data_IF_516954273151
#
_entry.id   IF_516954273151
#
_cell.length_a   1.000
_cell.length_b   1.000
_cell.length_c   1.000
_cell.angle_alpha   90.00
_cell.angle_beta   90.00
_cell.angle_gamma   90.00
#
_symmetry.space_group_name_H-M   'P 1'
#
loop_
_entity.id
_entity.type
_entity.pdbx_description
1 polymer ?
#
# COMPACT_ATOMS: atom_id res chain seq x y z
N UNK A 1 5.03 24.59 12.29
CA UNK A 1 6.23 23.23 11.72
C UNK A 1 5.71 22.52 10.79
N UNK A 2 5.16 23.15 9.32
CA UNK A 2 4.72 22.30 8.43
C UNK A 2 5.54 22.84 7.38
N UNK A 3 5.27 22.11 6.47
CA UNK A 3 5.12 22.90 4.68
C UNK A 3 3.63 23.27 4.21
N UNK A 4 3.34 24.20 3.41
CA UNK A 4 2.08 24.43 3.18
C UNK A 4 2.15 24.67 2.09
N UNK A 5 1.47 23.43 1.14
CA UNK A 5 1.10 23.14 -0.23
C UNK A 5 -0.06 23.96 -0.82
N UNK A 6 0.03 25.44 -1.27
CA UNK A 6 -1.15 26.34 -1.34
C UNK A 6 -2.07 25.91 -2.52
N UNK A 7 -1.75 25.08 -3.23
CA UNK A 7 -1.92 25.14 -4.68
C UNK A 7 -3.63 23.40 -4.19
N UNK A 8 -2.75 22.80 -3.16
CA UNK A 8 -3.64 22.02 -2.69
C UNK A 8 -3.84 22.15 -1.05
N UNK A 9 -5.18 23.13 -1.92
CA UNK A 9 -5.86 23.75 -0.42
C UNK A 9 -5.09 23.99 0.80
N UNK A 10 -3.85 24.54 0.93
CA UNK A 10 -3.69 25.05 1.73
C UNK A 10 -2.82 23.53 2.48
N UNK A 11 -2.79 22.31 2.10
CA UNK A 11 -2.54 21.11 2.33
C UNK A 11 -1.19 21.48 3.04
N UNK A 12 -1.04 21.06 4.73
CA UNK A 12 0.39 20.60 5.21
C UNK A 12 0.85 19.38 5.80
N UNK A 13 2.47 19.62 5.86
CA UNK A 13 2.86 18.36 5.05
C UNK A 13 3.99 18.77 6.13
N UNK A 14 4.10 17.80 7.23
CA UNK A 14 5.39 17.80 8.35
C UNK A 14 6.46 17.99 7.51
N UNK A 15 7.12 19.18 8.08
CA UNK A 15 8.94 19.50 7.72
C UNK A 15 9.68 17.95 7.85
N UNK A 16 9.77 17.79 9.04
CA UNK A 16 10.50 16.67 8.70
C UNK A 16 10.62 15.74 7.92
N UNK A 17 8.83 15.02 7.20
CA UNK A 17 8.71 14.16 6.14
C UNK A 17 8.70 14.71 5.15
N UNK A 18 9.04 15.95 4.94
CA UNK A 18 9.40 16.66 3.35
C UNK A 18 10.57 16.91 3.31
N UNK A 19 11.53 16.63 4.34
CA UNK A 19 12.63 17.10 3.75
C UNK A 19 13.18 15.26 4.11
N UNK A 20 12.82 14.42 4.34
CA UNK A 20 13.05 13.20 4.54
C UNK A 20 12.61 12.66 2.80
N UNK A 21 11.43 12.97 2.58
CA UNK A 21 10.76 12.65 0.84
C UNK A 21 12.07 13.22 0.20
N UNK A 22 13.01 14.92 0.43
CA UNK A 22 13.75 14.92 -0.74
C UNK A 22 15.23 14.30 -0.23
N UNK A 23 15.31 14.10 0.80
CA UNK A 23 16.43 12.84 0.89
C UNK A 23 16.17 11.23 -0.06
N UNK A 24 15.14 10.92 0.60
CA UNK A 24 14.78 9.86 -0.61
C UNK A 24 14.63 9.77 -1.90
N UNK A 25 14.46 10.86 -2.31
CA UNK A 25 13.70 11.14 -3.68
C UNK A 25 15.32 11.47 -4.15
N UNK A 26 15.86 11.76 -3.72
CA UNK A 26 17.85 12.74 -4.39
C UNK A 26 18.80 10.94 -4.21
N UNK A 27 18.42 10.32 -3.03
CA UNK A 27 19.05 8.94 -3.41
C UNK A 27 18.59 8.13 -4.19
N UNK A 28 17.52 8.09 -4.90
CA UNK A 28 16.64 7.01 -5.99
C UNK A 28 17.09 7.80 -6.92
N UNK A 29 17.45 9.07 -7.57
CA UNK A 29 16.58 9.86 -8.83
C UNK A 29 17.78 10.77 -8.91
N UNK A 30 18.75 11.27 -8.42
CA UNK A 30 19.82 12.50 -8.63
C UNK A 30 20.62 12.17 -9.24
N UNK A 31 21.03 10.20 -9.58
CA UNK A 31 22.29 9.72 -10.21
C UNK A 31 23.35 10.25 -9.73
N UNK A 32 23.60 10.52 -8.01
CA UNK A 32 25.19 11.16 -7.76
C UNK A 32 24.89 10.27 -6.18
N UNK A 33 26.10 10.56 -5.48
CA UNK A 33 26.31 10.08 -4.55
C UNK A 33 24.80 9.77 -3.33
N UNK A 34 24.39 9.00 -2.97
CA UNK A 34 22.97 9.66 -1.87
C UNK A 34 23.11 10.05 -0.52
N UNK A 35 24.68 10.63 -0.15
CA UNK A 35 25.39 11.00 0.94
C UNK A 35 25.38 12.47 0.64
N UNK A 36 25.66 12.91 -0.59
CA UNK A 36 25.34 14.51 -1.07
C UNK A 36 24.06 15.08 -0.78
N UNK A 37 22.58 14.93 -0.58
CA UNK A 37 21.24 15.19 -0.56
C UNK A 37 21.52 16.05 0.33
N UNK A 38 22.45 16.86 1.11
CA UNK A 38 22.28 17.90 2.28
C UNK A 38 22.46 19.09 1.44
N UNK A 39 23.57 19.06 0.87
CA UNK A 39 23.79 19.98 -0.20
C UNK A 39 23.86 20.13 -1.64
N UNK A 40 23.16 19.08 -2.18
CA UNK A 40 21.97 18.87 -3.23
C UNK A 40 21.28 19.77 -3.92
N UNK A 41 21.50 19.90 -5.14
CA UNK A 41 20.08 20.50 -5.98
C UNK A 41 18.87 19.85 -6.94
N UNK A 42 18.01 20.44 -6.99
CA UNK A 42 17.19 19.97 -7.58
C UNK A 42 16.57 21.00 -8.65
N UNK A 43 15.77 20.72 -9.72
CA UNK A 43 15.43 21.38 -10.75
C UNK A 43 13.90 21.84 -10.22
N UNK A 44 12.82 22.70 -9.85
CA UNK A 44 11.83 22.96 -9.82
C UNK A 44 10.84 22.33 -10.41
N UNK A 45 11.22 22.03 -12.10
CA UNK A 45 10.27 21.34 -12.33
C UNK A 45 8.71 21.62 -13.09
N UNK A 46 8.66 22.81 -12.55
CA UNK A 46 7.29 23.33 -12.57
C UNK A 46 6.42 23.47 -13.64
N UNK A 47 5.37 22.30 -13.89
CA UNK A 47 4.42 22.43 -14.88
C UNK A 47 3.25 22.07 -15.04
N UNK A 48 2.14 22.39 -15.73
CA UNK A 48 0.37 22.27 -16.24
C UNK A 48 0.57 20.37 -16.19
N UNK A 49 1.26 19.93 -16.69
CA UNK A 49 0.91 18.56 -16.92
C UNK A 49 0.71 17.41 -15.99
N UNK A 50 -0.27 16.31 -16.27
CA UNK A 50 -0.57 15.77 -15.03
C UNK A 50 0.85 14.30 -14.79
N UNK A 51 0.35 14.20 -13.38
CA UNK A 51 1.71 13.27 -12.71
C UNK A 51 2.36 12.09 -13.66
N UNK A 52 1.20 11.39 -14.14
CA UNK A 52 1.68 10.51 -14.99
C UNK A 52 2.39 10.76 -16.58
N UNK A 53 1.85 12.02 -17.20
CA UNK A 53 2.67 12.40 -18.17
C UNK A 53 4.17 12.93 -18.07
N UNK A 54 3.95 13.83 -16.52
CA UNK A 54 5.34 14.25 -15.93
C UNK A 54 6.81 13.01 -15.87
N UNK A 55 6.11 12.06 -15.50
CA UNK A 55 7.34 10.86 -15.13
C UNK A 55 7.83 9.94 -16.68
N UNK A 56 6.42 10.21 -17.58
CA UNK A 56 6.48 9.60 -18.89
C UNK A 56 7.61 10.42 -19.68
N UNK A 57 7.98 11.93 -19.72
CA UNK A 57 9.08 12.55 -20.02
C UNK A 57 10.14 12.62 -19.31
N UNK A 58 10.32 11.74 -18.39
CA UNK A 58 11.68 11.56 -17.71
C UNK A 58 11.85 12.83 -16.70
N UNK A 59 10.66 13.62 -15.89
CA UNK A 59 11.18 14.57 -15.54
C UNK A 59 11.02 14.04 -13.81
N UNK A 60 11.27 13.30 -13.37
CA UNK A 60 11.43 12.20 -11.88
C UNK A 60 11.65 13.06 -10.98
N UNK A 61 13.33 13.45 -11.82
CA UNK A 61 13.89 14.13 -10.42
C UNK A 61 13.73 15.73 -10.23
N UNK A 62 12.44 16.03 -9.56
CA UNK A 62 12.03 17.44 -9.41
C UNK A 62 11.24 17.69 -8.13
N UNK A 63 11.55 18.69 -7.69
CA UNK A 63 10.41 19.23 -6.37
C UNK A 63 8.77 19.06 -6.63
N UNK A 64 8.56 19.26 -8.13
CA UNK A 64 7.19 19.27 -8.51
C UNK A 64 7.01 17.90 -8.25
N UNK A 65 7.16 16.93 -8.52
CA UNK A 65 7.06 15.43 -8.23
C UNK A 65 6.85 15.32 -6.70
N UNK A 66 8.30 15.48 -5.87
CA UNK A 66 7.60 15.52 -4.11
C UNK A 66 6.79 15.86 -3.58
N UNK A 67 6.23 17.27 -4.22
CA UNK A 67 5.42 18.07 -3.57
C UNK A 67 3.33 17.09 -4.57
N UNK A 68 3.96 16.76 -5.34
CA UNK A 68 2.53 15.74 -5.59
C UNK A 68 2.26 14.49 -4.99
N UNK A 69 3.43 13.78 -5.09
CA UNK A 69 3.24 12.74 -3.91
C UNK A 69 3.11 12.90 -2.42
N UNK A 70 3.60 13.88 -1.89
CA UNK A 70 3.18 14.18 -0.62
C UNK A 70 1.44 14.90 -0.24
N UNK A 71 1.08 15.08 -1.27
CA UNK A 71 -0.39 15.82 -1.54
C UNK A 71 -1.45 14.43 -1.58
N UNK A 72 -2.99 14.69 -1.17
CA UNK A 72 -3.71 13.80 -1.50
C UNK A 72 -4.21 13.66 -2.69
N UNK A 73 -4.33 12.30 -3.28
CA UNK A 73 -4.42 11.80 -4.72
C UNK A 73 -5.49 13.18 -5.67
N UNK A 74 -6.11 13.85 -5.23
CA UNK A 74 -7.11 14.64 -5.92
C UNK A 74 -6.34 16.19 -6.67
N UNK A 75 -5.46 16.08 -5.91
CA UNK A 75 -4.36 16.98 -6.67
C UNK A 75 -3.17 16.99 -7.35
N UNK A 76 -2.81 15.71 -7.47
CA UNK A 76 -1.98 15.38 -7.80
C UNK A 76 -1.33 15.39 -9.70
N UNK A 77 -2.43 16.21 -9.74
CA UNK A 77 -2.64 16.49 -11.25
C UNK A 77 -2.51 18.16 -11.86
N UNK A 78 -2.11 18.80 -10.40
CA UNK A 78 -2.36 20.46 -10.41
C UNK A 78 -0.49 20.64 -10.08
N UNK A 79 -0.33 21.48 -10.75
CA UNK A 79 1.01 22.43 -10.47
C UNK A 79 1.44 22.60 -8.88
N UNK A 80 2.04 22.54 -7.94
CA UNK A 80 2.42 22.75 -6.57
C UNK A 80 3.35 23.22 -6.11
N UNK A 81 4.44 23.21 -6.63
CA UNK A 81 6.13 23.86 -6.73
C UNK A 81 6.33 25.21 -7.14
N UNK A 82 5.33 25.97 -7.20
CA UNK A 82 5.34 27.53 -7.81
C UNK A 82 5.81 28.25 -7.12
N UNK A 83 5.86 29.87 -7.38
CA UNK A 83 6.42 30.73 -6.75
C UNK A 83 5.28 30.93 -5.46
N UNK A 84 4.52 30.57 -5.58
CA UNK A 84 4.08 30.64 -3.83
C UNK A 84 4.09 30.04 -2.69
N UNK A 85 4.48 28.50 -3.11
CA UNK A 85 4.95 27.60 -2.87
C UNK A 85 6.17 27.95 -2.13
N UNK A 86 7.13 28.61 -3.01
CA UNK A 86 8.35 29.24 -2.76
C UNK A 86 8.58 30.46 -1.87
N UNK A 87 7.60 31.12 -1.84
CA UNK A 87 7.24 32.38 -0.67
C UNK A 87 7.03 31.74 0.65
N UNK A 88 5.98 31.12 0.36
CA UNK A 88 5.01 30.38 2.14
C UNK A 88 6.37 29.41 2.66
N UNK A 89 7.47 28.80 1.69
CA UNK A 89 8.15 27.63 2.54
C UNK A 89 9.59 28.30 1.95
N UNK A 90 9.99 29.38 2.00
CA UNK A 90 11.27 30.15 2.17
C UNK A 90 12.61 29.43 3.23
N UNK A 91 11.60 29.03 4.35
CA UNK A 91 12.40 28.77 5.63
C UNK A 91 13.12 26.86 5.26
N UNK A 92 12.41 26.25 4.43
CA UNK A 92 12.40 25.32 3.81
C UNK A 92 13.68 24.58 2.52
N UNK A 93 12.99 25.85 1.45
CA UNK A 93 13.78 25.50 0.42
C UNK A 93 14.06 26.93 -0.41
N UNK A 94 15.53 26.81 -0.60
CA UNK A 94 15.86 28.05 -1.13
C UNK A 94 16.33 27.76 -2.69
N UNK A 95 15.93 29.01 -3.23
CA UNK A 95 16.06 28.66 -4.86
C UNK A 95 17.51 29.26 -5.42
N UNK A 96 17.86 28.21 -6.69
CA UNK A 96 19.30 27.99 -6.95
C UNK A 96 19.61 27.78 -8.39
N UNK A 97 20.82 27.89 -9.39
CA UNK A 97 20.42 27.22 -10.57
C UNK A 97 20.62 25.81 -10.48
N UNK A 98 19.89 25.09 -11.03
CA UNK A 98 20.55 24.13 -11.70
C UNK A 98 20.65 23.81 -12.98
N UNK A 99 22.09 22.52 -13.11
CA UNK A 99 22.48 22.50 -14.47
C UNK A 99 22.16 21.28 -14.57
N UNK A 100 21.31 21.09 -15.56
CA UNK A 100 21.00 19.84 -16.74
C UNK A 100 21.65 18.61 -17.34
N UNK A 101 21.84 17.72 -17.28
CA UNK A 101 22.89 16.36 -17.92
C UNK A 101 23.01 17.43 -19.69
N UNK A 102 22.50 17.97 -19.99
CA UNK A 102 22.54 18.84 -21.34
C UNK A 102 23.49 20.21 -21.53
N UNK A 103 23.70 20.35 -20.32
CA UNK A 103 24.54 21.55 -19.87
C UNK A 103 23.65 23.20 -19.79
N UNK A 104 22.20 22.81 -20.01
CA UNK A 104 21.15 23.85 -19.57
C UNK A 104 21.42 24.38 -18.01
N UNK A 105 21.09 25.60 -17.90
CA UNK A 105 20.90 25.86 -16.85
C UNK A 105 19.48 26.40 -16.29
N UNK A 106 18.52 25.58 -15.53
CA UNK A 106 17.37 25.96 -15.69
C UNK A 106 17.01 26.54 -14.09
N UNK A 107 15.71 27.33 -13.52
CA UNK A 107 15.31 27.06 -12.08
C UNK A 107 15.61 26.33 -11.16
N UNK A 108 16.25 26.02 -10.25
CA UNK A 108 16.60 24.51 -8.92
C UNK A 108 15.90 25.48 -7.71
N UNK A 109 16.43 24.03 -6.58
CA UNK A 109 16.36 24.49 -5.07
C UNK A 109 17.48 23.79 -4.79
N UNK A 110 17.07 24.01 -3.82
CA UNK A 110 18.12 23.39 -2.44
C UNK A 110 17.39 23.06 -1.05
N UNK A 111 17.62 22.65 0.08
CA UNK A 111 17.25 22.77 1.13
C UNK A 111 17.84 23.74 1.88
N UNK A 112 17.26 24.88 2.47
CA UNK A 112 17.66 25.42 3.64
C UNK A 112 18.69 25.21 4.77
N UNK A 113 19.56 25.96 5.25
CA UNK A 113 20.18 25.50 6.55
C UNK A 113 19.77 25.57 7.50
N UNK A 114 18.66 26.03 7.65
CA UNK A 114 17.55 25.70 9.28
C UNK A 114 16.62 24.28 8.79
N UNK A 115 16.50 24.34 7.32
CA UNK A 115 15.92 22.95 7.09
C UNK A 115 16.69 21.74 7.81
N UNK A 116 18.02 22.03 7.60
CA UNK A 116 19.13 20.62 7.64
C UNK A 116 18.84 20.49 9.11
N UNK A 117 19.83 21.91 9.82
CA UNK A 117 19.48 21.97 11.33
C UNK A 117 18.27 21.10 11.73
N UNK A 118 16.91 21.36 11.27
CA UNK A 118 16.04 20.71 11.84
C UNK A 118 15.75 18.88 11.89
N UNK A 119 16.67 18.58 10.73
CA UNK A 119 16.61 17.31 10.32
C UNK A 119 17.64 16.85 11.26
N UNK A 120 19.05 17.33 11.91
CA UNK A 120 20.22 17.10 12.47
C UNK A 120 19.49 16.74 14.10
N UNK A 121 18.62 18.00 14.38
CA UNK A 121 18.45 18.06 15.38
C UNK A 121 17.14 16.58 16.21
N UNK A 122 16.73 16.00 15.41
CA UNK A 122 15.93 15.03 14.96
C UNK A 122 16.76 13.69 16.05
N UNK A 123 16.38 12.82 16.74
CA UNK A 123 16.59 11.88 17.15
C UNK A 123 16.84 10.53 16.22
N UNK A 124 17.61 10.11 16.43
CA UNK A 124 17.71 8.91 15.28
C UNK A 124 16.76 8.13 14.77
N UNK A 125 15.47 7.89 16.30
CA UNK A 125 14.05 6.99 16.26
C UNK A 125 13.20 8.32 14.95
N UNK A 126 13.62 9.37 15.29
CA UNK A 126 12.46 10.30 14.55
C UNK A 126 12.32 10.17 13.15
N UNK A 127 14.51 9.94 13.11
CA UNK A 127 14.59 10.64 11.58
C UNK A 127 14.26 9.17 10.98
N UNK A 128 14.47 7.96 11.46
CA UNK A 128 13.88 6.31 11.07
C UNK A 128 12.50 6.21 10.53
N UNK A 129 11.71 6.61 11.39
CA UNK A 129 10.13 6.66 11.48
C UNK A 129 9.80 7.75 10.66
N UNK A 130 10.35 9.18 10.18
CA UNK A 130 10.00 9.82 8.78
C UNK A 130 10.63 9.21 7.53
N UNK A 131 11.67 8.52 7.75
CA UNK A 131 12.08 7.94 6.37
C UNK A 131 11.17 6.54 6.04
N UNK A 132 10.72 6.01 6.84
CA UNK A 132 9.30 4.63 7.03
C UNK A 132 8.15 5.44 6.01
N UNK A 133 7.97 6.69 6.82
CA UNK A 133 7.00 7.49 5.50
C UNK A 133 7.11 7.96 4.72
N UNK A 134 8.39 8.45 4.56
CA UNK A 134 8.61 9.01 2.96
C UNK A 134 8.68 7.63 2.01
N UNK A 135 9.29 6.89 2.68
CA UNK A 135 9.79 5.67 1.40
C UNK A 135 7.78 4.77 1.48
N UNK A 136 7.54 5.11 2.34
CA UNK A 136 6.09 4.22 1.71
C UNK A 136 5.14 5.33 0.75
N UNK A 137 5.34 6.30 1.01
CA UNK A 137 4.52 7.87 -0.07
C UNK A 137 4.97 7.07 -1.62
N UNK A 138 6.47 6.55 -1.54
CA UNK A 138 6.79 6.36 -2.83
C UNK A 138 6.51 4.91 -3.39
N UNK A 139 6.73 4.59 -2.54
CA UNK A 139 6.24 2.69 -2.54
C UNK A 139 5.14 2.76 -2.82
N UNK A 140 4.07 3.78 -1.77
CA UNK A 140 2.44 3.13 -1.86
C UNK A 140 1.78 3.40 -3.44
N UNK A 141 1.12 2.46 -3.64
CA UNK A 141 -0.07 2.90 -5.16
C UNK A 141 -0.45 4.62 -4.85
N UNK A 142 -0.19 4.90 -5.93
CA UNK A 142 -0.36 6.33 -6.29
C UNK A 142 -1.46 6.58 -7.36
N UNK A 143 -2.67 6.96 -6.07
CA UNK A 143 -3.62 7.77 -6.97
C UNK A 143 -3.56 9.08 -7.56
N UNK A 144 -4.38 9.13 -8.61
CA UNK A 144 -4.88 10.05 -9.31
C UNK A 144 -6.03 10.58 -9.76
N UNK A 145 -6.61 11.85 -10.32
CA UNK A 145 -7.79 11.92 -10.96
C UNK A 145 -7.61 11.69 -12.29
N UNK A 146 -6.65 11.01 -13.10
CA UNK A 146 -6.41 10.77 -14.31
C UNK A 146 -6.68 8.97 -14.40
N UNK A 147 -7.28 8.26 -15.27
CA UNK A 147 -6.67 6.89 -15.69
C UNK A 147 -5.75 6.35 -16.39
N UNK A 148 -4.39 7.20 -15.74
CA UNK A 148 -3.30 6.82 -16.72
C UNK A 148 -2.64 6.20 -15.58
N UNK A 149 -1.99 5.08 -15.49
CA UNK A 149 -1.21 4.57 -14.29
C UNK A 149 0.29 5.54 -13.94
N UNK A 150 0.00 5.96 -12.68
CA UNK A 150 1.61 6.70 -12.47
C UNK A 150 2.91 5.67 -12.32
N UNK A 151 3.62 5.58 -13.27
CA UNK A 151 4.92 4.70 -12.95
C UNK A 151 5.90 5.66 -12.64
N UNK A 152 6.48 4.91 -11.42
CA UNK A 152 7.82 6.08 -10.57
C UNK A 152 9.04 5.02 -11.28
N UNK A 153 8.83 3.59 -11.23
CA UNK A 153 10.76 3.30 -11.86
C UNK A 153 9.58 2.77 -13.13
N UNK A 154 10.81 3.15 -14.35
CA UNK A 154 10.47 2.57 -15.51
C UNK A 154 10.44 1.10 -15.65
N UNK A 155 10.01 -0.23 -15.89
CA UNK A 155 10.21 -1.15 -16.03
C UNK A 155 8.67 -1.80 -16.49
N UNK A 156 8.54 -3.27 -17.43
CA UNK A 156 7.83 -3.73 -18.27
C UNK A 156 6.57 -4.66 -17.33
N UNK A 157 6.09 -5.46 -18.08
CA UNK A 157 5.04 -6.69 -17.31
C UNK A 157 5.84 -7.76 -17.13
N UNK A 158 5.08 -7.95 -15.77
CA UNK A 158 5.55 -9.28 -15.02
C UNK A 158 4.35 -9.77 -14.46
N UNK A 159 4.94 -11.57 -15.49
CA UNK A 159 3.60 -12.21 -14.82
C UNK A 159 3.88 -13.16 -13.69
N UNK A 160 3.17 -13.38 -12.68
CA UNK A 160 3.33 -14.12 -11.79
C UNK A 160 3.17 -15.52 -12.31
N UNK A 161 4.31 -16.24 -11.48
CA UNK A 161 4.14 -17.74 -11.88
C UNK A 161 4.49 -18.34 -13.48
N UNK A 162 5.22 -17.46 -14.42
CA UNK A 162 6.16 -17.90 -15.45
C UNK A 162 7.19 -19.18 -14.96
N UNK A 163 7.66 -18.91 -13.81
CA UNK A 163 9.09 -19.86 -13.57
C UNK A 163 8.38 -21.00 -12.81
N UNK A 164 7.04 -21.25 -12.29
CA UNK A 164 6.42 -22.59 -12.46
C UNK A 164 4.91 -22.71 -12.61
N UNK A 165 4.44 -24.05 -13.42
CA UNK A 165 3.43 -24.55 -13.26
C UNK A 165 2.63 -25.36 -11.96
N UNK A 166 1.29 -24.31 -12.05
CA UNK A 166 0.61 -24.83 -10.65
C UNK A 166 0.86 -26.44 -10.25
N UNK A 167 1.11 -26.52 -8.94
CA UNK A 167 1.01 -27.95 -8.64
C UNK A 167 0.01 -28.47 -8.83
N UNK A 168 -1.40 -27.93 -8.85
CA UNK A 168 -2.78 -28.37 -8.97
C UNK A 168 -3.43 -27.63 -9.70
N UNK A 169 -4.45 -28.49 -10.69
CA UNK A 169 -5.04 -27.67 -11.52
C UNK A 169 -6.75 -28.16 -11.26
N UNK A 170 -7.66 -27.68 -10.77
CA UNK A 170 -8.86 -27.74 -10.77
C UNK A 170 -9.51 -28.04 -11.89
N UNK A 171 -10.76 -29.12 -11.99
CA UNK A 171 -11.58 -29.24 -13.69
C UNK A 171 -12.65 -27.84 -13.40
N UNK A 172 -13.08 -27.87 -14.77
CA UNK A 172 -14.05 -27.04 -14.94
C UNK A 172 -15.16 -27.12 -14.33
N UNK A 173 -15.94 -28.00 -13.68
CA UNK A 173 -17.23 -28.32 -12.39
C UNK A 173 -16.82 -28.15 -11.45
N UNK A 174 -15.29 -27.88 -11.19
CA UNK A 174 -15.35 -27.62 -9.78
C UNK A 174 -15.49 -26.85 -8.71
N UNK A 175 -15.86 -26.47 -7.72
CA UNK A 175 -16.18 -25.60 -6.93
C UNK A 175 -15.49 -24.82 -6.56
N UNK A 176 -15.55 -23.72 -5.41
CA UNK A 176 -14.43 -22.53 -5.42
C UNK A 176 -13.54 -23.14 -4.49
N UNK A 177 -14.16 -23.69 -4.03
CA UNK A 177 -13.00 -24.56 -2.49
C UNK A 177 -12.04 -24.99 -3.52
N UNK A 178 -11.98 -25.80 -4.67
CA UNK A 178 -10.82 -26.33 -5.12
C UNK A 178 -10.04 -25.11 -5.17
N UNK A 179 -10.09 -24.52 -5.94
CA UNK A 179 -9.29 -22.96 -6.45
C UNK A 179 -8.94 -22.23 -5.51
N UNK A 180 -9.40 -22.46 -4.40
CA UNK A 180 -8.71 -21.60 -3.56
C UNK A 180 -7.72 -22.95 -3.01
N UNK A 181 -8.19 -24.71 -2.76
CA UNK A 181 -6.59 -25.54 -2.53
C UNK A 181 -5.75 -25.13 -3.92
N UNK A 182 -6.00 -25.01 -4.50
CA UNK A 182 -4.84 -25.01 -5.84
C UNK A 182 -4.19 -23.35 -5.97
N UNK A 183 -4.83 -22.49 -5.46
CA UNK A 183 -4.09 -21.07 -5.11
C UNK A 183 -3.04 -21.18 -4.08
N UNK A 184 -3.51 -22.22 -2.80
CA UNK A 184 -2.78 -21.97 -1.79
C UNK A 184 -1.86 -22.89 -2.14
N UNK A 185 -1.65 -23.91 -2.52
CA UNK A 185 -0.71 -24.62 -2.91
C UNK A 185 0.31 -24.31 -4.02
N UNK A 186 -0.33 -23.55 -4.82
CA UNK A 186 0.51 -22.65 -5.98
C UNK A 186 1.65 -22.07 -5.20
N UNK A 187 0.64 -20.62 -4.52
CA UNK A 187 2.19 -20.16 -3.31
C UNK A 187 2.82 -20.91 -2.21
N UNK A 188 2.55 -21.12 -1.82
CA UNK A 188 2.77 -22.90 -0.75
C UNK A 188 4.50 -22.97 -1.67
N UNK A 189 4.19 -24.02 -2.50
CA UNK A 189 5.50 -24.32 -3.69
C UNK A 189 6.24 -23.14 -4.62
N UNK A 190 5.52 -22.17 -4.99
CA UNK A 190 6.04 -21.16 -5.60
C UNK A 190 7.16 -20.44 -4.94
N UNK A 191 8.29 -20.13 -5.70
CA UNK A 191 9.42 -19.61 -5.09
C UNK A 191 8.97 -18.05 -4.91
N UNK A 192 9.37 -17.19 -3.92
CA UNK A 192 9.00 -16.21 -3.89
C UNK A 192 10.70 -15.27 -3.78
N UNK A 193 10.54 -14.59 -4.66
CA UNK A 193 11.83 -13.27 -4.20
C UNK A 193 11.44 -12.58 -3.73
N UNK A 194 11.75 -11.71 -2.41
CA UNK A 194 11.81 -9.79 -2.54
C UNK A 194 11.95 -9.23 -3.22
N UNK A 195 11.55 -7.70 -3.66
CA UNK A 195 12.12 -7.11 -4.69
C UNK A 195 12.10 -5.93 -3.79
N UNK A 196 13.16 -4.82 -3.59
CA UNK A 196 13.40 -3.51 -3.16
C UNK A 196 13.77 -2.67 -4.29
N UNK A 197 12.95 -1.52 -4.71
CA UNK A 197 13.56 -0.84 -5.92
C UNK A 197 14.03 -1.90 -6.81
N UNK A 198 13.10 -2.46 -7.41
CA UNK A 198 13.19 -3.83 -8.04
C UNK A 198 14.70 -4.67 -8.43
N UNK A 199 15.30 -4.51 -7.53
CA UNK A 199 16.45 -5.29 -7.42
C UNK A 199 15.78 -6.45 -5.98
N UNK A 200 16.35 -7.34 -6.58
CA UNK A 200 16.60 -8.99 -5.70
C UNK A 200 16.92 -8.53 -4.02
N UNK A 201 16.12 -8.47 -3.05
CA UNK A 201 16.23 -8.60 -1.52
C UNK A 201 16.42 -10.10 -0.88
N UNK A 202 17.61 -10.64 -0.27
CA UNK A 202 17.75 -11.57 0.21
C UNK A 202 17.86 -12.50 -0.61
N UNK A 203 17.48 -13.54 -0.36
CA UNK A 203 17.71 -15.30 -0.96
C UNK A 203 15.92 -15.44 -1.22
N UNK A 204 15.93 -16.42 -2.65
CA UNK A 204 14.36 -16.88 -2.54
C UNK A 204 13.81 -17.50 -1.23
N UNK A 205 12.42 -17.26 -1.11
CA UNK A 205 11.81 -18.36 -0.40
C UNK A 205 10.47 -18.96 -0.52
N UNK A 206 10.17 -19.95 -0.11
CA UNK A 206 9.22 -20.78 -0.85
C UNK A 206 8.15 -20.89 0.54
N UNK A 207 7.31 -21.38 0.69
CA UNK A 207 6.04 -21.83 1.86
C UNK A 207 5.37 -20.11 2.04
N UNK A 208 4.22 -20.62 2.73
CA UNK A 208 3.26 -19.39 3.61
C UNK A 208 3.86 -18.69 4.41
N UNK A 209 4.48 -19.30 5.56
CA UNK A 209 5.46 -18.35 6.67
C UNK A 209 6.81 -18.04 6.31
N UNK A 210 7.44 -18.04 5.69
CA UNK A 210 8.80 -18.11 5.02
C UNK A 210 8.52 -16.86 4.08
N UNK A 211 7.51 -16.92 3.48
CA UNK A 211 7.12 -15.86 2.53
C UNK A 211 6.76 -14.28 3.35
N UNK A 212 5.63 -14.66 4.60
CA UNK A 212 5.87 -13.68 5.57
C UNK A 212 6.78 -13.45 6.15
N UNK A 213 7.56 -13.99 7.03
CA UNK A 213 8.88 -13.81 7.34
C UNK A 213 9.71 -12.69 6.29
N UNK A 214 9.99 -13.16 4.97
CA UNK A 214 10.64 -12.27 3.98
C UNK A 214 10.21 -11.17 3.87
N UNK A 215 8.28 -10.90 3.98
CA UNK A 215 8.15 -9.85 4.12
C UNK A 215 8.48 -8.00 5.03
N UNK A 216 8.39 -7.18 4.36
CA UNK A 216 9.15 -5.88 4.46
C UNK A 216 8.42 -4.35 3.78
N UNK A 217 8.26 -3.65 4.31
CA UNK A 217 7.60 -2.42 4.06
C UNK A 217 7.88 -1.40 4.85
N UNK A 218 8.09 0.12 4.15
CA UNK A 218 8.38 -0.03 2.51
C UNK A 218 9.77 -0.26 2.40
N UNK A 219 10.74 -0.45 3.19
CA UNK A 219 11.96 -1.23 2.85
C UNK A 219 12.68 -2.23 3.41
N UNK A 220 13.48 -2.68 3.44
CA UNK A 220 13.99 -3.91 3.67
C UNK A 220 13.87 -3.93 5.36
N UNK A 221 14.80 -2.90 6.12
CA UNK A 221 14.90 -2.76 7.41
C UNK A 221 13.74 -2.59 8.11
N UNK A 222 12.51 -2.38 7.80
CA UNK A 222 11.07 -2.29 8.06
C UNK A 222 10.57 -3.80 7.99
N UNK A 223 11.34 -4.42 8.13
CA UNK A 223 10.47 -6.44 8.29
C UNK A 223 9.39 -6.14 9.18
N UNK A 224 8.81 -7.19 8.43
CA UNK A 224 7.39 -8.13 9.03
C UNK A 224 7.41 -7.40 10.37
N UNK A 225 8.66 -7.94 11.03
CA UNK A 225 8.28 -7.49 13.00
C UNK A 225 8.17 -6.31 13.45
N UNK A 226 8.98 -5.29 12.44
CA UNK A 226 8.47 -3.78 12.94
C UNK A 226 8.00 -3.47 12.55
N UNK A 227 7.51 -3.77 11.13
CA UNK A 227 5.67 -3.52 10.54
C UNK A 227 4.62 -3.70 11.75
N UNK A 228 4.70 -4.85 12.63
CA UNK A 228 3.65 -5.31 12.80
C UNK A 228 3.64 -4.48 14.41
N UNK A 229 4.94 -4.67 14.94
CA UNK A 229 5.19 -3.59 16.48
C UNK A 229 4.73 -2.06 16.01
N UNK A 230 4.81 -1.95 14.79
CA UNK A 230 4.04 -0.23 14.57
C UNK A 230 2.83 -0.24 14.27
N UNK A 231 2.32 -1.17 13.99
CA UNK A 231 0.73 -1.49 13.34
C UNK A 231 0.09 -2.01 14.77
N UNK A 232 0.80 -2.29 15.76
CA UNK A 232 0.14 -3.16 17.17
C UNK A 232 -0.72 -1.96 17.49
N UNK A 233 -0.29 -0.88 18.02
CA UNK A 233 -0.63 0.54 18.61
C UNK A 233 -2.29 0.92 17.85
N UNK A 234 -2.33 0.68 16.67
CA UNK A 234 -3.77 1.48 15.36
C UNK A 234 -4.33 0.09 15.42
N UNK A 235 -3.87 -1.26 15.46
CA UNK A 235 -4.84 -2.16 15.51
C UNK A 235 -5.66 -1.80 17.01
N UNK A 236 -5.07 -2.08 18.36
CA UNK A 236 -5.65 -1.77 19.54
C UNK A 236 -6.44 -0.80 19.73
N UNK A 237 -6.26 0.61 19.15
CA UNK A 237 -7.38 1.43 18.89
C UNK A 237 -8.40 1.20 17.97
N UNK A 238 -8.00 0.76 16.63
CA UNK A 238 -9.25 0.44 15.60
C UNK A 238 -10.32 -0.82 16.75
N UNK A 239 -9.47 -1.61 17.47
CA UNK A 239 -10.07 -2.87 17.88
C UNK A 239 -11.17 -2.20 18.85
N UNK A 240 -10.80 -1.10 19.82
CA UNK A 240 -11.64 -0.50 20.80
C UNK A 240 -12.88 0.32 20.19
N UNK A 241 -12.25 0.64 18.96
CA UNK A 241 -13.62 1.83 18.59
C UNK A 241 -14.50 1.13 17.76
N UNK A 242 -13.72 -0.07 17.08
CA UNK A 242 -14.92 -1.01 16.17
C UNK A 242 -15.91 -1.33 17.29
N UNK A 243 -15.48 -2.23 18.51
CA UNK A 243 -16.20 -3.03 19.19
C UNK A 243 -17.46 -2.24 19.80
N UNK A 244 -17.21 -1.65 19.87
CA UNK A 244 -18.22 0.06 20.63
C UNK A 244 -18.97 -0.04 19.58
N UNK A 245 -19.15 -0.05 18.25
CA UNK A 245 -19.74 0.45 17.31
C UNK A 245 -20.45 -1.15 17.03
N UNK A 246 -20.04 -2.50 17.22
CA UNK A 246 -20.64 -3.64 17.18
C UNK A 246 -21.26 -3.96 18.58
N UNK A 247 -21.19 -3.47 19.62
CA UNK A 247 -21.86 -3.50 20.47
C UNK A 247 -23.21 -2.29 20.48
N UNK A 248 -23.17 -1.94 19.26
CA UNK A 248 -24.29 -1.05 19.14
C UNK A 248 -24.01 0.45 20.33
N UNK A 249 -22.91 0.82 20.79
CA UNK A 249 -22.33 1.69 21.16
C UNK A 249 -22.34 3.04 20.23
N UNK A 250 -22.80 4.63 20.77
CA UNK A 250 -22.29 5.35 20.13
C UNK A 250 -20.46 6.34 20.68
N UNK A 251 -20.06 6.19 19.74
CA UNK A 251 -18.52 7.06 20.35
C UNK A 251 -18.99 8.40 20.71
N UNK A 252 -18.40 9.03 21.35
CA UNK A 252 -18.50 10.33 21.86
C UNK A 252 -17.40 11.06 21.82
N UNK A 253 -16.46 12.23 21.95
CA UNK A 253 -15.81 13.28 21.60
C UNK A 253 -14.47 12.44 21.36
N UNK A 254 -13.82 12.05 22.31
CA UNK A 254 -12.65 11.53 23.04
C UNK A 254 -12.63 10.37 21.70
N UNK A 255 -13.81 9.34 21.72
CA UNK A 255 -13.96 8.43 20.39
C UNK A 255 -13.61 9.03 18.64
N UNK A 256 -14.60 9.73 18.99
CA UNK A 256 -14.19 10.75 17.62
C UNK A 256 -12.94 11.31 16.77
N UNK A 257 -11.97 11.89 18.13
CA UNK A 257 -10.77 12.46 18.16
C UNK A 257 -9.84 11.23 17.36
N UNK A 258 -10.10 10.11 18.79
CA UNK A 258 -9.40 9.12 18.61
C UNK A 258 -9.02 8.41 17.09
N UNK A 259 -10.19 8.10 16.83
CA UNK A 259 -10.74 7.27 15.72
C UNK A 259 -9.98 8.47 14.38
N UNK A 260 -10.15 9.79 13.92
CA UNK A 260 -9.34 10.54 12.94
C UNK A 260 -7.91 10.67 13.37
N UNK A 261 -7.52 10.98 14.49
CA UNK A 261 -6.24 9.80 14.50
C UNK A 261 -5.32 8.75 14.21
N UNK A 262 -5.83 7.88 14.55
CA UNK A 262 -5.58 6.68 14.23
C UNK A 262 -5.84 6.08 12.74
N UNK A 263 -6.72 6.72 12.05
CA UNK A 263 -6.62 6.61 10.77
C UNK A 263 -5.83 7.69 9.91
N UNK A 264 -5.35 8.64 10.27
CA UNK A 264 -4.34 9.28 10.44
C UNK A 264 -2.89 8.75 10.01
N UNK A 265 -2.56 8.05 11.16
CA UNK A 265 -1.62 7.41 11.54
C UNK A 265 -1.45 5.92 10.61
N UNK A 266 -2.59 5.26 10.28
CA UNK A 266 -2.75 4.19 9.22
C UNK A 266 -2.50 4.82 7.99
N UNK A 267 -2.59 6.05 7.81
CA UNK A 267 -2.18 6.54 5.74
C UNK A 267 -0.91 7.04 6.41
N UNK A 268 -0.23 7.38 7.22
CA UNK A 268 0.77 7.46 7.19
C UNK A 268 2.05 6.70 7.17
N UNK A 269 1.30 5.41 8.11
CA UNK A 269 2.32 3.97 7.99
C UNK A 269 2.48 3.51 6.50
N UNK A 270 0.92 3.42 5.53
CA UNK A 270 1.08 2.59 4.27
C UNK A 270 1.66 3.97 3.19
N UNK A 271 1.75 5.11 3.07
CA UNK A 271 1.95 5.75 2.48
C UNK A 271 0.71 6.59 1.49
N UNK A 272 -0.32 6.37 2.07
CA UNK A 272 -1.60 7.11 1.41
C UNK A 272 -2.58 8.06 1.85
N UNK A 273 -1.85 9.36 1.21
CA UNK A 273 -2.58 10.52 2.09
C UNK A 273 -3.99 11.14 1.24
N UNK A 274 -5.16 11.43 2.38
CA UNK A 274 -6.28 11.43 2.04
C UNK A 274 -6.56 12.90 2.42
N UNK A 275 -7.67 13.27 1.25
CA UNK A 275 -8.27 14.40 1.58
C UNK A 275 -8.88 14.61 3.46
N UNK A 276 -8.95 15.78 3.76
CA UNK A 276 -9.54 16.19 4.81
C UNK A 276 -11.07 15.15 5.16
N UNK A 277 -10.93 14.57 5.96
CA UNK A 277 -12.02 13.57 6.63
C UNK A 277 -12.49 13.75 8.05
N UNK A 278 -14.05 13.43 8.10
CA UNK A 278 -14.46 13.57 9.44
C UNK A 278 -14.81 12.50 10.30
N UNK A 279 -15.32 12.23 11.48
CA UNK A 279 -15.33 11.14 12.24
C UNK A 279 -16.43 10.32 11.65
N UNK A 280 -17.43 11.24 11.22
CA UNK A 280 -18.56 10.47 10.26
C UNK A 280 -18.50 9.95 9.17
N UNK A 281 -17.08 10.20 8.92
CA UNK A 281 -16.50 9.16 7.08
C UNK A 281 -15.51 8.29 7.93
N UNK A 282 -14.97 8.40 8.84
CA UNK A 282 -14.76 6.95 9.77
C UNK A 282 -15.38 6.23 10.01
N UNK A 283 -16.53 6.21 10.88
CA UNK A 283 -17.30 6.15 11.35
C UNK A 283 -18.27 5.17 10.41
N UNK A 284 -18.47 5.22 8.91
CA UNK A 284 -19.56 5.09 8.11
C UNK A 284 -18.40 3.57 7.53
N UNK A 285 -17.05 4.07 7.43
CA UNK A 285 -16.26 3.02 6.70
C UNK A 285 -16.25 1.89 8.49
N UNK A 286 -15.94 1.78 9.44
CA UNK A 286 -15.98 1.17 10.72
C UNK A 286 -17.34 0.50 10.47
N UNK A 287 -18.46 1.27 10.49
CA UNK A 287 -19.63 -0.09 10.27
C UNK A 287 -19.88 -0.39 9.03
N UNK A 288 -19.23 -0.24 7.50
CA UNK A 288 -19.52 -0.95 6.46
C UNK A 288 -18.47 -2.33 6.85
N UNK A 289 -17.52 -2.32 7.29
CA UNK A 289 -16.37 -2.89 7.36
C UNK A 289 -16.59 -4.11 8.44
N UNK A 290 -17.38 -3.69 9.36
CA UNK A 290 -17.80 -4.60 10.93
C UNK A 290 -18.94 -5.22 10.31
N UNK A 291 -19.91 -4.41 10.06
CA UNK A 291 -21.18 -4.72 9.78
C UNK A 291 -21.48 -5.67 8.33
N UNK A 292 -20.95 -5.28 7.60
CA UNK A 292 -20.73 -5.77 5.99
C UNK A 292 -21.97 -5.44 5.20
N UNK A 293 -21.92 -3.99 5.54
CA UNK A 293 -23.15 -2.93 4.96
C UNK A 293 -22.40 -1.85 3.90
N UNK A 294 -23.16 -2.46 2.69
CA UNK A 294 -22.97 -1.70 1.44
C UNK A 294 -23.86 -0.10 2.10
N UNK A 295 -22.12 0.82 2.13
CA UNK A 295 -22.90 2.19 2.49
C UNK A 295 -22.41 3.25 1.35
N UNK A 296 -23.32 4.01 0.74
CA UNK A 296 -22.31 4.59 -0.52
C UNK A 296 -21.98 5.92 0.24
N UNK A 297 -22.15 6.36 1.55
CA UNK A 297 -21.44 7.41 2.18
C UNK A 297 -19.82 6.58 3.04
N UNK A 298 -19.62 5.69 2.68
CA UNK A 298 -18.43 4.62 3.50
C UNK A 298 -17.34 4.98 2.45
N UNK A 299 -16.08 5.82 2.63
CA UNK A 299 -15.19 6.10 1.96
C UNK A 299 -14.94 4.89 1.31
N UNK A 300 -13.79 4.89 -0.33
CA UNK A 300 -13.70 3.82 -0.42
C UNK A 300 -12.34 3.91 -1.42
N UNK A 301 -11.19 3.70 -0.81
CA UNK A 301 -9.84 3.58 -2.30
C UNK A 301 -8.73 2.91 -0.78
N UNK A 302 -7.94 2.63 -1.87
CA UNK A 302 -6.33 1.50 -1.51
C UNK A 302 -6.18 2.29 0.18
N UNK A 303 -6.52 2.96 0.70
CA UNK A 303 -6.63 3.72 1.97
C UNK A 303 -7.36 3.55 2.77
N UNK A 304 -8.50 3.79 2.42
CA UNK A 304 -9.58 3.45 3.02
C UNK A 304 -9.90 1.92 3.34
N UNK A 305 -9.57 0.86 2.54
CA UNK A 305 -9.59 -0.34 2.43
C UNK A 305 -8.80 -0.82 3.85
N UNK A 306 -7.46 -0.40 4.26
CA UNK A 306 -6.14 -0.68 5.20
C UNK A 306 -7.49 -0.24 6.30
N UNK A 307 -8.33 0.74 6.58
CA UNK A 307 -8.49 1.33 7.83
C UNK A 307 -9.90 0.34 7.92
N UNK A 308 -10.66 -0.01 7.00
CA UNK A 308 -11.74 -1.39 7.01
C UNK A 308 -11.14 -2.44 7.50
N UNK A 309 -9.65 -3.64 6.87
CA UNK A 309 -8.93 -4.19 7.45
C UNK A 309 -8.60 -4.49 8.97
N UNK A 310 -7.73 -2.79 9.33
CA UNK A 310 -7.74 -2.75 10.67
C UNK A 310 -8.88 -3.00 11.79
N UNK A 311 -10.22 -2.16 11.36
CA UNK A 311 -11.63 -1.85 11.97
C UNK A 311 -11.70 -3.12 12.04
N UNK A 312 -12.23 -4.32 11.35
CA UNK A 312 -12.70 -5.55 11.26
C UNK A 312 -11.80 -6.85 12.16
N UNK A 313 -10.34 -6.11 12.11
CA UNK A 313 -9.94 -7.41 12.98
C UNK A 313 -10.09 -8.41 14.01
N UNK A 314 -10.88 -7.46 14.90
CA UNK A 314 -11.48 -8.15 16.50
C UNK A 314 -12.28 -9.41 15.62
N UNK A 315 -12.86 -9.14 14.39
CA UNK A 315 -13.73 -9.99 14.37
C UNK A 315 -12.82 -11.57 13.84
N UNK A 316 -11.44 -11.39 14.13
CA UNK A 316 -11.24 -12.91 13.88
C UNK A 316 -11.38 -14.01 15.39
N UNK A 317 -11.73 -13.13 16.15
CA UNK A 317 -12.17 -13.64 17.44
C UNK A 317 -13.74 -13.78 17.71
N UNK A 318 -13.89 -14.13 16.82
CA UNK A 318 -15.81 -13.95 16.38
C UNK A 318 -16.37 -14.84 15.50
N UNK A 319 -17.17 -16.17 16.21
CA UNK A 319 -18.00 -17.11 15.35
C UNK A 319 -18.54 -16.73 13.76
N UNK A 320 -17.78 -16.98 12.79
CA UNK A 320 -18.84 -16.83 11.92
C UNK A 320 -18.63 -15.09 11.19
N UNK A 321 -17.65 -14.08 11.84
CA UNK A 321 -16.83 -13.15 11.81
C UNK A 321 -16.39 -13.20 10.66
N UNK A 322 -16.11 -12.33 9.77
CA UNK A 322 -15.29 -11.82 8.97
C UNK A 322 -14.47 -10.50 8.35
N UNK A 323 -12.74 -10.71 9.03
CA UNK A 323 -12.16 -9.75 8.63
C UNK A 323 -11.97 -9.19 7.68
N UNK A 324 -11.97 -8.05 7.68
CA UNK A 324 -11.83 -7.58 6.12
C UNK A 324 -10.11 -7.32 5.58
N UNK A 325 -9.86 -7.83 4.70
CA UNK A 325 -8.78 -8.16 4.30
C UNK A 325 -8.70 -6.87 3.26
N UNK A 326 -7.43 -6.05 3.02
CA UNK A 326 -7.31 -5.02 2.59
C UNK A 326 -7.27 -5.13 1.06
N UNK A 327 -8.38 -5.30 -0.04
CA UNK A 327 -8.61 -5.06 -1.25
C UNK A 327 -7.67 -4.03 -1.99
N UNK A 328 -6.29 -3.99 -1.97
CA UNK A 328 -5.94 -2.92 -2.82
C UNK A 328 -4.79 -3.62 -4.37
N UNK A 329 -4.49 -2.68 -5.04
CA UNK A 329 -3.42 -3.25 -6.32
C UNK A 329 -2.90 -4.90 -6.19
N UNK A 330 -2.29 -4.63 -4.80
CA UNK A 330 -1.37 -5.58 -4.60
C UNK A 330 -2.00 -6.97 -4.28
N UNK A 331 -2.68 -7.12 -3.31
CA UNK A 331 -3.52 -8.23 -3.10
C UNK A 331 -4.49 -8.65 -4.25
N UNK A 332 -4.89 -7.88 -4.86
CA UNK A 332 -5.87 -8.53 -5.90
C UNK A 332 -5.00 -8.81 -6.92
N UNK A 333 -3.68 -8.02 -7.30
CA UNK A 333 -2.98 -8.66 -8.14
C UNK A 333 -1.83 -10.45 -8.20
N UNK A 334 -1.92 -10.21 -6.35
CA UNK A 334 -1.73 -11.98 -6.08
C UNK A 334 -2.38 -12.70 -6.68
N UNK A 335 -3.98 -12.39 -5.95
CA UNK A 335 -5.08 -13.59 -6.40
C UNK A 335 -5.17 -13.45 -7.52
N UNK A 336 -5.80 -12.94 -8.54
CA UNK A 336 -6.75 -12.53 -9.38
C UNK A 336 -5.26 -12.84 -10.67
N UNK A 337 -4.24 -12.85 -10.57
CA UNK A 337 -3.37 -13.51 -11.48
C UNK A 337 -3.61 -14.39 -11.87
N UNK A 338 -2.96 -15.21 -10.51
CA UNK A 338 -2.96 -16.86 -10.28
C UNK A 338 -4.43 -17.66 -10.55
N UNK A 339 -5.54 -16.55 -10.37
CA UNK A 339 -7.40 -17.14 -10.52
C UNK A 339 -7.44 -17.46 -11.98
N UNK A 340 -6.66 -15.88 -12.34
CA UNK A 340 -6.80 -15.72 -14.15
C UNK A 340 -6.68 -17.18 -14.77
N UNK A 341 -5.26 -17.75 -14.54
CA UNK A 341 -4.23 -18.71 -15.09
C UNK A 341 -4.89 -20.09 -14.46
N UNK A 342 -5.60 -20.04 -13.56
CA UNK A 342 -6.25 -21.79 -13.17
C UNK A 342 -7.74 -21.58 -13.33
N UNK A 343 -8.39 -20.85 -14.00
CA UNK A 343 -9.75 -20.65 -14.66
C UNK A 343 -9.51 -21.05 -15.82
N UNK A 344 -8.49 -20.56 -16.49
CA UNK A 344 -8.12 -20.65 -18.45
C UNK A 344 -7.48 -21.91 -18.56
N UNK A 345 -6.33 -22.58 -17.72
CA UNK A 345 -5.93 -23.84 -17.64
C UNK A 345 -7.70 -25.35 -17.23
N UNK A 346 -8.15 -24.72 -16.54
CA UNK A 346 -9.52 -25.86 -16.25
C UNK A 346 -10.63 -25.10 -17.32
N UNK A 347 -10.44 -24.28 -18.08
CA UNK A 347 -11.36 -24.50 -19.64
C UNK A 347 -12.66 -22.89 -19.29
N UNK A 348 -12.33 -22.42 -18.08
CA UNK A 348 -13.24 -21.18 -18.36
C UNK A 348 -12.91 -19.78 -18.98
N UNK A 349 -13.89 -19.34 -19.53
CA UNK A 349 -14.17 -18.01 -20.32
C UNK A 349 -14.60 -17.08 -20.21
N UNK A 350 -14.75 -16.87 -18.32
CA UNK A 350 -15.22 -15.31 -17.28
C UNK A 350 -15.09 -16.36 -16.11
N UNK A 351 -14.93 -15.50 -14.86
CA UNK A 351 -14.35 -15.69 -13.81
C UNK A 351 -16.08 -15.50 -12.97
N UNK A 352 -16.91 -14.78 -13.51
CA UNK A 352 -17.98 -14.09 -12.58
C UNK A 352 -19.04 -15.10 -12.12
N UNK A 353 -19.16 -16.43 -12.72
CA UNK A 353 -19.73 -16.98 -12.21
C UNK A 353 -19.45 -18.24 -10.49
N UNK A 354 -17.90 -17.91 -10.84
CA UNK A 354 -17.01 -19.25 -9.70
C UNK A 354 -16.91 -17.97 -8.83
N UNK A 355 -16.39 -16.81 -9.24
CA UNK A 355 -15.75 -15.51 -8.10
C UNK A 355 -17.07 -14.41 -8.46
N UNK A 356 -17.96 -14.13 -7.77
CA UNK A 356 -18.72 -13.12 -8.25
C UNK A 356 -18.32 -12.11 -7.36
N UNK A 357 -18.51 -10.47 -7.35
CA UNK A 357 -17.40 -9.50 -7.05
C UNK A 357 -15.71 -9.42 -6.94
N UNK A 358 -15.01 -10.69 -6.78
CA UNK A 358 -13.97 -10.89 -7.08
C UNK A 358 -13.70 -10.15 -8.50
N UNK A 359 -12.74 -8.94 -8.73
CA UNK A 359 -11.97 -8.19 -9.92
C UNK A 359 -11.00 -7.80 -9.38
N UNK A 360 -10.28 -6.82 -10.46
CA UNK A 360 -9.06 -6.16 -10.46
C UNK A 360 -9.04 -4.79 -9.64
N UNK A 361 -8.53 -4.30 -8.95
CA UNK A 361 -7.47 -2.93 -7.94
C UNK A 361 -6.79 -2.68 -9.36
N UNK A 362 -6.75 -1.66 -10.33
CA UNK A 362 -5.84 -1.40 -10.95
C UNK A 362 -4.58 -0.36 -9.68
N UNK A 363 -3.67 -0.84 -10.08
CA UNK A 363 -2.17 -0.14 -8.98
C UNK A 363 -1.96 0.97 -9.83
N UNK A 364 -2.23 2.14 -9.24
CA UNK A 364 -1.47 3.36 -9.89
C UNK A 364 -0.53 3.92 -9.08
N UNK A 365 0.01 2.90 -8.67
CA UNK A 365 1.57 3.37 -8.14
C UNK A 365 2.49 2.37 -7.48
N UNK A 366 3.49 2.23 -8.68
CA UNK A 366 4.39 0.74 -8.30
C UNK A 366 4.20 -0.05 -9.11
N UNK A 367 5.08 -0.23 -10.25
CA UNK A 367 4.91 -1.64 -10.60
C UNK A 367 3.89 -2.67 -11.46
N UNK A 368 3.48 -2.17 -12.11
CA UNK A 368 3.22 -3.33 -13.56
C UNK A 368 1.37 -3.33 -13.53
N UNK A 369 1.36 -2.44 -15.21
CA UNK A 369 0.13 -3.41 -15.37
C UNK A 369 0.21 -4.71 -15.71
N UNK A 370 -0.62 -5.31 -15.08
CA UNK A 370 -0.64 -6.56 -15.77
C UNK A 370 -1.96 -7.08 -16.54
N UNK A 371 -1.42 -7.98 -17.61
CA UNK A 371 -2.06 -8.70 -18.73
C UNK A 371 -2.81 -10.22 -18.06
N UNK A 372 -3.91 -9.88 -18.37
CA UNK A 372 -5.22 -11.11 -17.92
C UNK A 372 -5.79 -11.53 -19.06
N UNK A 373 -5.90 -13.22 -19.10
CA UNK A 373 -6.13 -13.56 -19.81
C UNK A 373 -7.61 -13.54 -20.45
N UNK A 374 -8.59 -13.56 -19.05
CA UNK A 374 -10.23 -13.34 -18.56
C UNK A 374 -10.23 -11.85 -18.18
N UNK A 375 -11.53 -11.42 -18.65
CA UNK A 375 -12.12 -9.74 -18.62
C UNK A 375 -12.64 -9.64 -17.28
N UNK A 376 -11.66 -9.77 -16.32
CA UNK A 376 -12.26 -9.27 -14.87
C UNK A 376 -13.30 -7.90 -14.55
N UNK A 377 -13.46 -8.12 -13.63
CA UNK A 377 -14.43 -7.14 -13.31
C UNK A 377 -13.56 -5.73 -13.00
N UNK A 378 -13.88 -4.57 -12.87
CA UNK A 378 -13.25 -3.39 -12.06
C UNK A 378 -13.84 -3.27 -10.38
N UNK A 379 -12.77 -3.59 -9.46
CA UNK A 379 -13.28 -3.63 -7.94
C UNK A 379 -12.57 -2.84 -7.24
N UNK A 380 -12.02 -1.74 -7.66
CA UNK A 380 -11.61 -0.27 -7.16
C UNK A 380 -12.89 0.61 -6.77
N UNK A 381 -12.59 1.09 -5.63
CA UNK A 381 -13.38 1.70 -5.11
C UNK A 381 -15.27 0.93 -4.64
N UNK A 382 -14.79 -0.39 -4.58
CA UNK A 382 -16.51 -0.80 -4.65
C UNK A 382 -16.48 -1.56 -3.05
N UNK A 383 -17.43 -1.40 -2.66
CA UNK A 383 -17.83 -1.82 -1.10
C UNK A 383 -17.85 -4.00 -1.14
N UNK A 384 -18.65 -3.98 -2.14
CA UNK A 384 -19.29 -4.84 -2.42
C UNK A 384 -17.82 -6.13 -3.00
N UNK A 385 -16.85 -5.95 -3.63
CA UNK A 385 -15.93 -6.47 -4.19
C UNK A 385 -14.81 -6.96 -2.96
N UNK A 386 -14.70 -5.43 -2.11
CA UNK A 386 -14.05 -5.74 -0.63
C UNK A 386 -14.79 -6.79 0.10
N UNK A 387 -16.34 -6.81 0.15
CA UNK A 387 -16.88 -7.75 0.89
C UNK A 387 -16.34 -9.15 0.30
N UNK A 388 -16.14 -9.40 -0.93
CA UNK A 388 -16.52 -10.38 -1.62
C UNK A 388 -15.00 -11.09 -1.62
N UNK A 389 -14.01 -9.86 -1.33
CA UNK A 389 -12.77 -10.83 -1.06
C UNK A 389 -12.22 -11.14 -0.08
N UNK A 390 -12.74 -10.18 0.67
CA UNK A 390 -12.68 -10.68 2.35
C UNK A 390 -13.13 -12.10 2.78
N UNK A 391 -14.39 -12.56 2.22
CA UNK A 391 -14.92 -14.01 2.21
C UNK A 391 -14.20 -14.80 1.39
N UNK A 392 -13.38 -14.22 0.74
CA UNK A 392 -12.60 -15.08 -0.18
C UNK A 392 -11.16 -15.79 0.50
N UNK A 393 -10.84 -14.76 1.33
CA UNK A 393 -9.97 -14.56 1.93
C UNK A 393 -9.74 -15.69 3.51
N UNK A 394 -10.72 -15.35 3.98
CA UNK A 394 -11.40 -15.95 4.82
C UNK A 394 -11.45 -17.71 4.60
N UNK A 395 -11.87 -17.82 3.41
CA UNK A 395 -11.50 -19.35 2.97
C UNK A 395 -10.26 -19.88 2.43
N UNK A 396 -9.12 -18.93 2.46
CA UNK A 396 -7.69 -19.19 2.16
C UNK A 396 -7.06 -19.46 3.68
N UNK A 397 -7.57 -18.51 4.76
CA UNK A 397 -7.34 -18.41 6.14
C UNK A 397 -7.77 -20.07 6.83
N UNK A 398 -9.08 -20.42 6.38
CA UNK A 398 -10.01 -21.58 7.02
C UNK A 398 -8.96 -22.70 6.24
N UNK A 399 -8.55 -22.86 5.03
CA UNK A 399 -7.89 -23.95 4.14
C UNK A 399 -6.18 -24.05 4.72
N UNK A 400 -5.69 -22.99 5.07
CA UNK A 400 -4.43 -22.96 5.91
C UNK A 400 -4.32 -23.73 7.29
N UNK A 401 -5.26 -23.10 7.94
CA UNK A 401 -5.42 -23.76 9.27
C UNK A 401 -6.39 -25.23 9.52
N UNK A 402 -6.79 -25.63 9.03
CA UNK A 402 -7.37 -27.00 8.81
C UNK A 402 -7.28 -27.96 8.23
N UNK A 403 -6.53 -27.82 7.22
CA UNK A 403 -5.79 -29.21 6.34
C UNK A 403 -5.15 -29.72 7.09
N UNK A 404 -4.85 -31.15 6.56
CA UNK A 404 -4.59 -31.92 7.22
C UNK A 404 -3.63 -32.92 6.26
N UNK A 405 -2.22 -33.23 6.21
CA UNK A 405 -2.05 -34.41 5.29
C UNK A 405 -2.68 -35.84 5.44
N UNK A 406 -1.74 -36.89 4.66
CA UNK A 406 -2.75 -37.98 4.76
C UNK A 406 -2.65 -38.92 6.10
N UNK A 407 -1.24 -38.32 6.70
CA UNK A 407 -1.25 -38.90 8.57
C UNK A 407 -1.91 -38.01 9.46
N UNK A 408 -2.85 -37.16 9.01
CA UNK A 408 -4.10 -36.27 10.19
C UNK A 408 -2.53 -34.88 10.95
N UNK A 409 -1.37 -34.69 10.11
CA UNK A 409 -0.80 -33.61 10.79
C UNK A 409 -1.45 -32.26 10.03
N UNK A 410 -1.34 -31.32 10.41
CA UNK A 410 -1.18 -30.06 9.79
C UNK A 410 -0.35 -29.68 8.39
N UNK A 411 -0.87 -29.61 7.40
CA UNK A 411 -0.39 -29.46 6.03
C UNK A 411 0.65 -28.35 5.97
N UNK A 412 -0.06 -27.23 6.32
CA UNK A 412 0.63 -26.32 6.40
C UNK A 412 1.46 -25.39 7.58
N UNK A 413 2.77 -24.87 7.11
CA UNK A 413 3.19 -24.40 8.29
C UNK A 413 2.15 -23.25 9.36
N UNK A 414 2.67 -23.63 10.69
CA UNK A 414 1.48 -22.14 11.36
C UNK A 414 2.20 -20.81 10.90
N UNK A 415 1.41 -19.82 11.44
CA UNK A 415 1.96 -18.28 11.07
C UNK A 415 2.76 -18.09 12.15
N UNK A 416 4.34 -17.19 11.67
CA UNK A 416 4.81 -17.06 12.29
C UNK A 416 4.59 -15.44 12.83
N UNK A 417 4.30 -15.25 14.47
CA UNK A 417 4.43 -14.25 15.11
C UNK A 417 5.37 -13.41 15.56
N UNK A 418 4.85 -11.97 15.87
CA UNK A 418 6.24 -11.04 16.58
C UNK A 418 6.42 -11.67 17.45
N UNK A 419 7.54 -12.21 17.95
CA UNK A 419 8.22 -12.75 19.39
C UNK A 419 8.70 -14.38 19.67
N UNK A 420 8.80 -14.45 18.16
CA UNK A 420 9.41 -16.10 18.01
C UNK A 420 8.19 -17.27 18.43
N UNK A 421 7.10 -17.19 18.71
CA UNK A 421 5.79 -17.70 18.46
C UNK A 421 5.34 -18.16 17.28
N UNK A 422 4.83 -19.12 16.82
CA UNK A 422 3.19 -19.35 15.91
C UNK A 422 1.92 -19.64 16.45
N UNK A 423 1.15 -19.48 15.53
CA UNK A 423 -0.19 -19.44 15.45
C UNK A 423 -0.93 -20.11 14.16
N UNK A 424 -2.55 -20.05 14.57
CA UNK A 424 -3.32 -20.03 13.36
C UNK A 424 -3.03 -18.96 12.63
N UNK A 425 -3.08 -19.00 11.40
CA UNK A 425 -2.86 -17.84 10.54
C UNK A 425 -4.65 -17.20 10.28
N UNK A 426 -4.45 -15.54 10.34
CA UNK A 426 -5.24 -14.77 10.05
C UNK A 426 -5.52 -13.57 8.89
N UNK A 427 -6.34 -13.11 8.97
CA UNK A 427 -6.57 -12.65 7.26
C UNK A 427 -5.87 -11.20 7.76
N UNK A 428 -4.76 -10.89 8.30
CA UNK A 428 -3.83 -9.97 8.36
C UNK A 428 -2.50 -10.53 8.15
N UNK A 429 -2.15 -11.21 8.51
CA UNK A 429 -1.13 -12.63 7.99
C UNK A 429 -0.91 -12.82 6.52
N UNK A 430 -2.04 -13.38 5.69
CA UNK A 430 -2.19 -13.79 4.84
C UNK A 430 -2.13 -12.37 3.81
N UNK A 431 -2.95 -10.88 4.24
CA UNK A 431 -2.46 -9.71 3.47
C UNK A 431 -1.57 -9.34 3.13
N UNK A 432 -0.73 -9.66 4.15
CA UNK A 432 0.99 -9.20 4.37
C UNK A 432 1.75 -10.39 3.16
N UNK A 433 1.27 -11.05 2.91
CA UNK A 433 1.98 -12.56 2.23
C UNK A 433 1.52 -11.99 0.49
N UNK A 434 -0.14 -11.85 0.58
CA UNK A 434 -0.53 -11.49 -0.70
C UNK A 434 0.02 -9.96 -1.03
N UNK A 435 0.32 -9.23 -0.17
CA UNK A 435 0.72 -7.37 -0.38
C UNK A 435 2.06 -8.21 -0.91
N UNK A 436 3.08 -8.97 -0.39
CA UNK A 436 4.23 -8.66 -0.71
C UNK A 436 4.49 -9.89 -2.29
N UNK A 437 4.20 -10.15 -2.37
CA UNK A 437 3.81 -11.05 -3.07
C UNK A 437 3.64 -10.58 -4.62
N UNK A 438 2.10 -9.59 -4.05
CA UNK A 438 1.64 -9.01 -5.42
C UNK A 438 2.55 -7.64 -6.20
N UNK A 439 3.90 -7.49 -5.19
CA UNK A 439 5.14 -6.41 -5.33
C UNK A 439 5.59 -6.56 -6.74
#
# INVERSE_FOLDING_TARGET
MYVTIPNAENHQVHRALFITAWKVWFKRFSGKDPDTWQEGHMPIGETDHGLAAMLDEGQRFSLEVICRLLVPWTFRNKKMADIAFLHVNHDLVRECTYELDNGESVPGVRLSDAAIDLWEELTYIEQDIFMIFAEAHIQADIESTSSDPIVIDDAGIDIIGEDIYPPLIPEKHDKQEAYVEALVEWIQEDPFQPLYHRQPHGNPVSGWDERLLATFWPKPRSSYMVISHLADPLLYRCNLLAKALYDGKTWDHEDEVLAVKTCTEIFMLYGLPQRVFTADDVKNVFIASVMEKVDSRAKMNSGWTKVAAYASAFLEDIEGGVPQVSWNSRVSASIVSRLDFLLVEAGHKSPKKLFPGIGIVEAWGGTRPREFSLKWPNAYRNWDAQHAASHFVVKIRDHLNNTVDEHGNKRYPEMPKAGKKSGLWTIRGIQQVLSADGY
#
